data_IF_115042553764
#
_entry.id   IF_115042553764
#
_cell.length_a   1.000
_cell.length_b   1.000
_cell.length_c   1.000
_cell.angle_alpha   90.00
_cell.angle_beta   90.00
_cell.angle_gamma   90.00
#
_symmetry.space_group_name_H-M   'P 1'
#
loop_
_entity.id
_entity.type
_entity.pdbx_description
1 polymer ?
#
# COMPACT_ATOMS: atom_id res chain seq x y z
N UNK A 1 17.15 -36.91 51.18
CA UNK A 1 16.87 -36.22 50.69
C UNK A 1 17.85 -36.12 50.08
N UNK A 2 17.52 -36.46 48.36
CA UNK A 2 18.81 -36.91 47.33
C UNK A 2 17.78 -36.07 45.85
N UNK A 3 18.50 -34.55 45.69
CA UNK A 3 18.25 -34.57 44.70
C UNK A 3 18.83 -34.82 43.35
N UNK A 4 18.31 -35.55 42.84
CA UNK A 4 18.94 -36.26 41.65
C UNK A 4 18.72 -35.18 40.66
N UNK A 5 19.96 -34.10 40.30
CA UNK A 5 19.77 -32.98 39.34
C UNK A 5 19.42 -33.89 38.07
N UNK A 6 18.47 -33.44 36.95
CA UNK A 6 18.59 -33.76 35.56
C UNK A 6 19.32 -33.16 34.90
N UNK A 7 20.60 -33.37 35.01
CA UNK A 7 20.73 -32.78 33.69
C UNK A 7 20.76 -32.93 32.23
N UNK A 8 20.27 -32.28 31.01
CA UNK A 8 19.79 -31.94 29.93
C UNK A 8 20.88 -31.93 29.20
N UNK A 9 21.13 -33.26 29.06
CA UNK A 9 22.56 -33.48 27.87
C UNK A 9 22.27 -33.06 26.27
N UNK A 10 22.48 -31.91 26.05
CA UNK A 10 22.54 -31.06 24.93
C UNK A 10 23.58 -31.64 24.06
N UNK A 11 23.40 -31.95 22.92
CA UNK A 11 24.19 -32.54 21.96
C UNK A 11 25.01 -31.33 21.73
N UNK A 12 26.34 -31.32 21.67
CA UNK A 12 27.21 -30.33 21.11
C UNK A 12 27.68 -30.01 20.14
N UNK A 13 26.88 -28.96 19.49
CA UNK A 13 27.37 -28.40 17.64
C UNK A 13 28.28 -28.62 17.31
N UNK A 14 28.32 -29.41 16.79
CA UNK A 14 29.32 -30.24 14.99
C UNK A 14 29.50 -28.96 14.25
N UNK A 15 30.67 -28.58 14.19
CA UNK A 15 30.62 -27.50 12.79
C UNK A 15 31.01 -28.70 11.48
N UNK A 16 29.98 -28.09 10.59
CA UNK A 16 29.95 -29.16 9.57
C UNK A 16 31.39 -28.76 8.86
N UNK A 17 31.68 -30.63 8.13
CA UNK A 17 32.51 -30.34 7.19
C UNK A 17 32.53 -29.13 6.37
N UNK A 18 34.06 -28.86 6.16
CA UNK A 18 34.19 -27.65 5.09
C UNK A 18 33.87 -28.91 3.42
N UNK A 19 33.43 -28.39 2.80
CA UNK A 19 33.42 -29.32 1.55
C UNK A 19 34.86 -28.86 0.79
N UNK A 20 35.58 -29.81 0.55
CA UNK A 20 36.69 -29.69 -0.19
C UNK A 20 36.68 -28.97 -1.06
N UNK A 21 37.20 -27.82 -1.65
CA UNK A 21 37.79 -26.59 -2.48
C UNK A 21 37.93 -27.01 -4.15
N UNK A 22 37.32 -28.03 -4.71
CA UNK A 22 37.86 -28.45 -5.73
C UNK A 22 38.71 -26.95 -6.56
N UNK A 23 39.97 -26.47 -7.58
CA UNK A 23 40.31 -26.15 -8.47
C UNK A 23 39.28 -25.56 -9.16
N UNK A 24 38.71 -24.42 -8.96
CA UNK A 24 37.99 -23.64 -10.29
C UNK A 24 38.94 -23.43 -11.26
N UNK A 25 38.74 -24.11 -12.47
CA UNK A 25 39.59 -23.75 -13.72
C UNK A 25 39.25 -22.04 -14.35
N UNK A 26 39.77 -22.35 -15.07
CA UNK A 26 39.66 -21.01 -16.14
C UNK A 26 38.18 -20.80 -16.18
N UNK A 27 37.63 -19.60 -15.60
CA UNK A 27 35.90 -19.66 -16.57
C UNK A 27 35.57 -19.18 -18.01
N UNK A 28 36.61 -19.42 -18.65
CA UNK A 28 36.59 -18.95 -20.52
C UNK A 28 36.03 -20.27 -20.73
N UNK A 29 34.29 -20.13 -21.38
CA UNK A 29 33.98 -20.95 -21.66
C UNK A 29 33.90 -20.69 -23.49
N UNK A 30 34.04 -21.46 -24.41
CA UNK A 30 33.95 -21.29 -25.96
C UNK A 30 32.88 -21.04 -25.68
N UNK A 31 32.56 -19.92 -27.11
CA UNK A 31 30.99 -19.95 -27.53
C UNK A 31 29.98 -20.92 -27.75
N UNK A 32 30.85 -21.75 -28.37
CA UNK A 32 30.26 -23.21 -28.87
C UNK A 32 29.73 -24.74 -27.86
N UNK A 33 30.40 -24.30 -26.66
CA UNK A 33 30.13 -25.11 -25.89
C UNK A 33 28.87 -25.98 -25.54
N UNK A 34 28.39 -27.10 -25.38
CA UNK A 34 27.47 -27.52 -24.53
C UNK A 34 27.90 -28.58 -23.21
N UNK A 35 28.75 -27.78 -22.85
CA UNK A 35 28.94 -28.08 -21.37
C UNK A 35 28.27 -26.89 -20.00
N UNK A 36 27.95 -26.05 -20.83
CA UNK A 36 27.38 -24.72 -20.08
C UNK A 36 25.55 -24.63 -19.99
N UNK A 37 25.13 -25.22 -19.06
CA UNK A 37 23.65 -25.41 -18.76
C UNK A 37 23.16 -26.03 -17.26
N UNK A 38 22.23 -26.02 -17.14
CA UNK A 38 21.56 -26.26 -15.88
C UNK A 38 22.07 -27.69 -15.21
N UNK A 39 23.37 -27.81 -14.81
CA UNK A 39 23.73 -28.90 -14.07
C UNK A 39 22.35 -29.22 -12.99
N UNK A 40 22.01 -30.40 -13.82
CA UNK A 40 21.41 -31.20 -12.01
C UNK A 40 22.23 -31.28 -11.27
N UNK A 41 22.87 -30.88 -10.06
CA UNK A 41 23.88 -31.37 -9.38
C UNK A 41 22.60 -31.99 -8.00
N UNK A 42 22.77 -33.63 -7.92
CA UNK A 42 22.03 -34.36 -6.91
C UNK A 42 23.10 -33.61 -6.03
N UNK A 43 22.38 -32.73 -5.07
CA UNK A 43 22.48 -32.81 -3.46
C UNK A 43 22.31 -33.75 -2.82
N UNK A 44 23.74 -33.98 -1.91
CA UNK A 44 23.97 -35.03 -1.14
C UNK A 44 22.15 -34.51 -0.04
N UNK A 45 21.81 -35.31 0.95
CA UNK A 45 20.83 -35.59 2.08
C UNK A 45 21.79 -34.37 3.21
N UNK A 46 22.84 -34.45 3.36
CA UNK A 46 23.85 -33.47 4.10
C UNK A 46 24.46 -32.47 3.57
N UNK A 47 23.74 -31.76 2.16
CA UNK A 47 24.41 -30.58 1.81
C UNK A 47 23.54 -29.70 2.41
N UNK A 48 24.28 -28.56 2.73
CA UNK A 48 23.77 -26.86 3.73
C UNK A 48 22.43 -26.58 2.39
N UNK A 49 22.56 -26.62 1.59
CA UNK A 49 21.98 -26.51 -0.23
C UNK A 49 20.72 -26.66 0.06
N UNK A 50 20.56 -28.33 0.70
CA UNK A 50 19.30 -28.95 0.38
C UNK A 50 18.54 -28.62 1.85
N UNK A 51 19.70 -28.28 2.87
CA UNK A 51 19.07 -28.22 4.10
C UNK A 51 18.45 -26.63 4.61
N UNK A 52 19.03 -26.08 3.47
CA UNK A 52 18.03 -24.50 3.80
C UNK A 52 16.73 -24.58 3.27
N UNK A 53 15.56 -23.96 4.11
CA UNK A 53 14.13 -24.07 3.14
C UNK A 53 14.52 -23.13 1.82
N UNK A 54 14.19 -23.53 0.97
CA UNK A 54 14.13 -23.11 -0.83
C UNK A 54 12.92 -23.33 -0.38
N UNK A 55 12.12 -21.95 -0.38
CA UNK A 55 10.55 -22.10 -0.68
C UNK A 55 10.16 -22.61 -2.26
N UNK A 56 9.84 -23.58 -2.32
CA UNK A 56 9.18 -24.52 -3.39
C UNK A 56 8.34 -23.37 -4.62
N UNK A 57 8.91 -23.46 -5.71
CA UNK A 57 8.23 -22.86 -6.97
C UNK A 57 6.64 -22.39 -6.57
N UNK A 58 6.09 -23.09 -5.72
CA UNK A 58 4.34 -23.21 -5.50
C UNK A 58 4.79 -22.23 -4.48
N UNK A 59 5.41 -22.15 -3.31
CA UNK A 59 5.65 -21.05 -2.62
C UNK A 59 5.22 -19.45 -2.77
N UNK A 60 6.39 -19.33 -3.73
CA UNK A 60 6.09 -18.24 -4.87
C UNK A 60 5.72 -17.57 -5.34
N UNK A 61 4.87 -18.80 -5.62
CA UNK A 61 3.62 -18.75 -6.85
C UNK A 61 2.19 -18.01 -5.75
N UNK A 62 2.52 -18.90 -4.84
CA UNK A 62 1.03 -18.36 -3.45
C UNK A 62 1.42 -17.23 -2.91
N UNK A 63 2.43 -16.57 -2.36
CA UNK A 63 2.99 -15.62 -2.14
C UNK A 63 2.58 -14.07 -3.35
N UNK A 64 2.93 -14.62 -4.67
CA UNK A 64 2.65 -13.63 -6.10
C UNK A 64 1.05 -13.77 -5.81
N UNK A 65 0.22 -14.94 -5.50
CA UNK A 65 -1.26 -14.42 -5.67
C UNK A 65 -1.62 -13.56 -4.58
N UNK A 66 -1.32 -13.81 -3.59
CA UNK A 66 -1.49 -13.07 -2.31
C UNK A 66 -1.60 -11.76 -2.35
N UNK A 67 -0.27 -11.21 -2.69
CA UNK A 67 -0.19 -9.95 -3.06
C UNK A 67 -0.61 -9.45 -4.25
N UNK A 68 -1.14 -9.91 -5.18
CA UNK A 68 -2.05 -9.39 -5.78
C UNK A 68 -3.59 -9.05 -5.55
N UNK A 69 -3.85 -10.07 -4.87
CA UNK A 69 -5.06 -9.66 -4.37
C UNK A 69 -5.44 -8.92 -3.26
N UNK A 70 -4.12 -9.04 -2.28
CA UNK A 70 -4.23 -7.59 -1.45
C UNK A 70 -4.01 -5.95 -1.66
N UNK A 71 -3.31 -6.34 -3.18
CA UNK A 71 -3.55 -5.01 -4.16
C UNK A 71 -4.23 -4.69 -4.62
N UNK A 72 -5.76 -5.59 -4.84
CA UNK A 72 -6.61 -5.42 -5.41
C UNK A 72 -7.69 -5.28 -4.52
N UNK A 73 -7.64 -5.85 -3.09
CA UNK A 73 -8.31 -4.90 -1.94
C UNK A 73 -7.83 -3.86 -2.00
N UNK A 74 -6.71 -3.30 -1.60
CA UNK A 74 -6.25 -2.25 -1.22
C UNK A 74 -6.96 -0.89 -2.53
N UNK A 75 -6.85 -1.48 -3.58
CA UNK A 75 -7.61 -0.39 -4.92
C UNK A 75 -9.43 -0.31 -4.63
N UNK A 76 -9.44 -1.11 -4.21
CA UNK A 76 -11.46 -1.37 -3.90
C UNK A 76 -11.61 -0.48 -2.90
N UNK A 77 -10.86 -0.53 -1.83
CA UNK A 77 -11.11 0.17 -0.60
C UNK A 77 -10.90 1.62 -0.99
N UNK A 78 -9.74 2.08 -1.94
CA UNK A 78 -9.60 3.24 -1.98
C UNK A 78 -10.72 3.82 -3.13
N UNK A 79 -11.32 3.21 -4.25
CA UNK A 79 -12.51 3.35 -5.13
C UNK A 79 -13.29 3.82 -4.20
N UNK A 80 -13.74 2.85 -3.37
CA UNK A 80 -14.78 2.51 -2.31
C UNK A 80 -15.09 4.27 -1.78
N UNK A 81 -13.86 4.22 -1.18
CA UNK A 81 -13.70 5.66 -0.52
C UNK A 81 -13.78 6.89 -0.88
N UNK A 82 -13.05 6.71 -2.48
CA UNK A 82 -13.61 8.02 -3.06
C UNK A 82 -14.58 8.48 -3.51
N UNK A 83 -15.19 7.25 -3.94
CA UNK A 83 -17.05 7.66 -4.22
C UNK A 83 -17.60 8.05 -3.28
N UNK A 84 -17.08 7.86 -1.67
CA UNK A 84 -18.03 8.32 -0.76
C UNK A 84 -17.59 9.91 -0.78
N UNK A 85 -16.23 10.13 -0.97
CA UNK A 85 -15.96 12.02 -0.91
C UNK A 85 -16.63 12.14 -1.57
N UNK A 86 -16.50 11.52 -2.82
CA UNK A 86 -17.38 12.73 -4.19
C UNK A 86 -18.92 12.76 -3.80
N UNK A 87 -19.48 11.78 -3.27
CA UNK A 87 -21.07 12.09 -2.65
C UNK A 87 -21.31 13.16 -1.82
N UNK A 88 -20.20 13.17 -1.14
CA UNK A 88 -20.18 14.31 0.19
C UNK A 88 -19.78 15.77 -0.48
N UNK A 89 -18.95 15.78 -1.29
CA UNK A 89 -18.82 16.80 -2.12
C UNK A 89 -19.60 17.61 -2.68
N UNK A 90 -20.59 16.48 -3.24
CA UNK A 90 -21.61 17.40 -4.18
C UNK A 90 -22.69 17.42 -3.45
N UNK A 91 -23.05 16.76 -2.38
CA UNK A 91 -24.48 17.00 -1.20
C UNK A 91 -23.53 18.85 -0.50
N UNK A 92 -22.07 18.81 -0.46
CA UNK A 92 -21.73 20.24 0.13
C UNK A 92 -21.91 21.47 -0.95
N UNK A 93 -21.71 20.94 -2.58
CA UNK A 93 -21.74 21.90 -3.41
C UNK A 93 -23.45 22.20 -3.76
N UNK A 94 -24.60 21.42 -3.47
CA UNK A 94 -25.56 22.02 -3.35
C UNK A 94 -26.23 22.36 -2.29
N UNK A 95 -25.60 22.65 -1.38
CA UNK A 95 -26.19 23.27 0.02
C UNK A 95 -25.12 24.78 -0.07
N UNK A 96 -23.97 24.31 -0.70
CA UNK A 96 -23.25 26.20 -1.34
C UNK A 96 -24.20 27.03 -2.16
N UNK A 97 -24.91 25.80 -3.47
CA UNK A 97 -25.24 26.93 -3.93
C UNK A 97 -26.98 27.29 -3.21
N UNK A 98 -27.79 26.82 -3.19
CA UNK A 98 -28.63 27.38 -1.85
C UNK A 98 -28.52 28.78 -1.19
N UNK A 99 -27.41 28.00 -0.14
CA UNK A 99 -26.86 29.31 0.53
C UNK A 99 -26.21 31.21 -0.65
N UNK A 100 -25.57 30.52 -1.70
CA UNK A 100 -25.26 31.70 -2.29
C UNK A 100 -26.39 32.05 -3.07
N UNK A 101 -27.29 31.51 -3.58
CA UNK A 101 -28.70 32.09 -4.14
C UNK A 101 -29.66 32.92 -2.80
N UNK A 102 -29.48 32.52 -1.68
CA UNK A 102 -30.40 32.82 -0.46
C UNK A 102 -29.49 34.55 0.11
N UNK A 103 -27.67 34.21 -0.31
CA UNK A 103 -27.19 35.55 0.28
C UNK A 103 -27.54 36.45 -1.02
N UNK A 104 -27.51 35.84 -2.41
CA UNK A 104 -27.88 36.70 -3.54
C UNK A 104 -29.18 37.41 -3.69
N UNK A 105 -30.13 37.27 -2.94
CA UNK A 105 -31.42 37.81 -2.77
C UNK A 105 -31.34 38.37 -1.79
N UNK A 106 -31.09 38.21 -0.16
CA UNK A 106 -30.99 38.84 0.54
C UNK A 106 -29.99 40.57 0.22
N UNK A 107 -29.20 40.00 -0.11
CA UNK A 107 -28.80 41.69 -1.37
C UNK A 107 -28.81 42.26 -1.65
N UNK A 108 -30.09 41.69 -2.93
CA UNK A 108 -30.74 42.56 -3.56
C UNK A 108 -32.12 43.38 -3.10
N UNK A 109 -32.48 42.37 -1.67
CA UNK A 109 -33.36 42.66 -1.00
C UNK A 109 -33.20 44.30 0.06
N UNK A 110 -31.67 44.19 0.48
CA UNK A 110 -31.22 45.03 1.00
C UNK A 110 -31.21 46.48 0.00
N UNK A 111 -30.35 45.91 -1.00
CA UNK A 111 -30.25 47.29 -2.22
C UNK A 111 -31.10 48.17 -2.17
N UNK A 112 -32.60 47.48 -2.67
CA UNK A 112 -33.85 47.65 -3.05
C UNK A 112 -34.57 48.83 -1.84
N UNK A 113 -34.40 48.09 -0.52
CA UNK A 113 -34.68 48.26 0.63
C UNK A 113 -34.30 49.93 0.79
N UNK A 114 -32.79 49.90 0.47
CA UNK A 114 -31.86 51.27 0.79
C UNK A 114 -31.96 52.03 -0.34
N UNK A 115 -32.08 51.92 -1.13
CA UNK A 115 -32.81 52.90 -2.34
C UNK A 115 -34.24 53.32 -2.30
N UNK A 116 -35.03 52.24 -1.77
CA UNK A 116 -36.40 53.25 -1.55
C UNK A 116 -36.61 54.23 -0.21
N UNK A 117 -35.92 53.67 0.36
CA UNK A 117 -35.60 54.49 2.21
C UNK A 117 -35.09 55.96 1.92
N UNK A 118 -33.56 56.11 0.39
CA UNK A 118 -33.38 56.98 0.00
C UNK A 118 -34.34 58.14 -0.65
N UNK A 119 -35.53 57.00 -1.59
CA UNK A 119 -36.24 57.92 -2.37
C UNK A 119 -37.73 58.81 -1.51
N UNK A 120 -37.81 57.74 -0.60
CA UNK A 120 -39.08 58.39 0.51
C UNK A 120 -38.42 59.57 1.73
N UNK A 121 -36.74 59.37 2.18
CA UNK A 121 -36.67 60.40 2.75
C UNK A 121 -36.14 62.21 2.45
N UNK A 122 -35.98 61.59 1.05
CA UNK A 122 -35.83 63.23 0.12
C UNK A 122 -37.06 63.84 0.03
N UNK A 123 -38.11 63.41 -0.15
CA UNK A 123 -39.50 63.58 -0.40
C UNK A 123 -39.89 64.26 0.95
N UNK A 124 -39.78 64.16 2.21
CA UNK A 124 -40.08 65.10 3.34
C UNK A 124 -39.68 66.51 3.62
N UNK A 125 -38.45 66.84 3.02
CA UNK A 125 -37.61 67.77 3.29
C UNK A 125 -37.90 68.91 2.73
N UNK A 126 -39.02 69.13 2.04
CA UNK A 126 -39.51 70.15 1.12
C UNK A 126 -40.18 70.60 1.19
N UNK A 127 -40.75 71.16 2.29
CA UNK A 127 -41.75 72.18 2.89
C UNK A 127 -42.20 72.79 4.24
N UNK A 128 -41.27 74.01 4.12
CA UNK A 128 -40.83 74.86 5.00
C UNK A 128 -40.70 76.13 4.64
#
# INVERSE_FOLDING_TARGET
MDHQTLSIHAPVPLRPRLPSRMSSGTMVVPRDSLEVGPIERKLDPDDVRAMSPRRTSEDLQNIGKEARDELRRHAKQLQDSLLTILSRIEAVKEEHDKLDNNNKFLQKYIGDLMATSKITASGSRGKK
#
